data_IF_439388544314
#
_entry.id   IF_439388544314
#
_cell.length_a   1.000
_cell.length_b   1.000
_cell.length_c   1.000
_cell.angle_alpha   90.00
_cell.angle_beta   90.00
_cell.angle_gamma   90.00
#
_symmetry.space_group_name_H-M   'P 1'
#
loop_
_entity.id
_entity.type
_entity.pdbx_description
1 polymer ?
#
# COMPACT_ATOMS: atom_id res chain seq x y z
N UNK A 1 16.42 -87.81 -17.93
CA UNK A 1 17.12 -87.75 -17.15
C UNK A 1 16.94 -86.67 -16.22
N UNK A 2 15.57 -86.59 -15.04
CA UNK A 2 15.97 -87.11 -13.90
C UNK A 2 16.77 -86.45 -12.91
N UNK A 3 16.48 -85.33 -11.94
CA UNK A 3 15.71 -85.95 -10.96
C UNK A 3 15.44 -84.51 -9.76
N UNK A 4 14.10 -84.37 -8.76
CA UNK A 4 13.20 -84.74 -8.13
C UNK A 4 14.04 -84.49 -6.84
N UNK A 5 13.09 -83.51 -6.61
CA UNK A 5 13.11 -83.57 -5.14
C UNK A 5 13.73 -82.03 -3.81
N UNK A 6 12.95 -81.29 -3.02
CA UNK A 6 12.18 -81.75 -2.33
C UNK A 6 11.13 -80.91 -1.61
N UNK A 7 10.24 -80.99 -1.03
CA UNK A 7 9.48 -80.02 0.46
C UNK A 7 10.47 -79.77 1.22
N UNK A 8 10.17 -78.84 1.95
CA UNK A 8 10.21 -78.54 3.45
C UNK A 8 9.55 -77.35 3.88
N UNK A 9 8.10 -77.57 3.88
CA UNK A 9 7.29 -76.60 4.60
C UNK A 9 8.05 -76.31 5.74
N UNK A 10 8.22 -74.54 6.42
CA UNK A 10 8.70 -74.48 7.62
C UNK A 10 7.41 -73.44 7.95
N UNK A 11 6.40 -73.96 8.53
CA UNK A 11 5.17 -73.27 9.76
C UNK A 11 6.16 -72.65 10.98
N UNK A 12 6.24 -71.47 10.97
CA UNK A 12 6.66 -70.30 12.31
C UNK A 12 5.70 -69.60 12.25
N UNK A 13 4.51 -69.94 13.53
CA UNK A 13 3.87 -68.95 13.98
C UNK A 13 4.43 -67.71 14.56
N UNK A 14 3.37 -66.69 14.51
CA UNK A 14 3.53 -65.51 15.42
C UNK A 14 3.57 -64.55 15.44
N UNK A 15 3.69 -63.36 15.52
CA UNK A 15 2.84 -62.68 16.60
C UNK A 15 3.24 -60.96 15.98
N UNK A 16 1.51 -60.82 16.09
CA UNK A 16 0.74 -59.77 15.33
C UNK A 16 1.51 -58.51 16.45
N UNK A 17 2.55 -57.83 15.87
CA UNK A 17 3.11 -56.85 16.23
C UNK A 17 2.65 -55.43 15.84
N UNK A 18 0.92 -55.47 16.44
CA UNK A 18 0.53 -53.82 15.92
C UNK A 18 1.37 -52.86 16.45
N UNK A 19 2.34 -52.37 15.61
CA UNK A 19 2.49 -51.28 15.39
C UNK A 19 1.44 -49.88 15.52
N UNK A 20 0.72 -49.70 16.73
CA UNK A 20 0.04 -48.42 16.56
C UNK A 20 0.95 -47.44 16.44
N UNK A 21 1.16 -46.99 15.05
CA UNK A 21 1.31 -45.47 14.62
C UNK A 21 0.30 -44.65 15.31
N UNK A 22 1.13 -44.22 16.25
CA UNK A 22 -0.02 -42.99 17.15
C UNK A 22 0.34 -41.82 15.71
N UNK A 23 -0.38 -41.56 15.30
CA UNK A 23 -0.02 -40.28 14.13
C UNK A 23 -0.40 -39.00 15.55
N UNK A 24 0.45 -38.41 16.07
CA UNK A 24 -0.09 -37.37 16.54
C UNK A 24 0.09 -36.47 15.47
N UNK A 25 -0.72 -35.93 14.82
CA UNK A 25 -1.26 -35.27 14.25
C UNK A 25 -1.16 -33.59 14.94
N UNK A 26 -0.04 -33.47 15.28
CA UNK A 26 -0.03 -31.80 15.79
C UNK A 26 -0.45 -30.97 14.74
N UNK A 27 -1.54 -30.38 15.04
CA UNK A 27 -2.38 -29.06 14.44
C UNK A 27 -1.54 -27.98 14.68
N UNK A 28 -0.61 -27.59 14.11
CA UNK A 28 0.03 -26.69 13.74
C UNK A 28 -1.00 -25.72 12.89
N UNK A 29 -2.06 -25.20 13.61
CA UNK A 29 -3.05 -24.10 13.19
C UNK A 29 -1.79 -22.84 12.96
N UNK A 30 -0.84 -23.00 11.35
CA UNK A 30 0.04 -22.11 11.19
C UNK A 30 -1.49 -20.98 11.02
N UNK A 31 -1.16 -19.97 12.16
CA UNK A 31 -2.16 -18.46 12.14
C UNK A 31 -1.15 -17.72 11.03
N UNK A 32 -2.00 -18.17 9.88
CA UNK A 32 -1.86 -17.26 8.59
C UNK A 32 -2.60 -15.85 9.01
N UNK A 33 -1.65 -15.46 9.44
CA UNK A 33 -2.60 -13.83 9.49
C UNK A 33 -2.98 -13.41 7.92
N UNK A 34 -4.53 -13.62 7.96
CA UNK A 34 -5.21 -13.00 7.37
C UNK A 34 -5.01 -11.34 7.27
N UNK A 35 -3.87 -11.16 6.10
CA UNK A 35 -4.22 -9.42 5.58
C UNK A 35 -5.50 -9.72 5.08
N UNK A 36 -6.25 -8.91 5.59
CA UNK A 36 -7.50 -8.60 4.86
C UNK A 36 -7.45 -7.90 3.96
N UNK A 37 -7.22 -8.75 2.23
CA UNK A 37 -7.51 -7.63 1.83
C UNK A 37 -8.64 -5.81 1.84
N UNK A 38 -7.35 -5.14 1.83
CA UNK A 38 -7.90 -3.49 1.91
C UNK A 38 -9.70 -3.61 0.88
N UNK A 39 -10.62 -3.42 1.59
CA UNK A 39 -11.48 -3.00 0.88
C UNK A 39 -11.57 -2.36 -0.53
N UNK A 40 -11.17 -2.32 -1.35
CA UNK A 40 -11.10 -1.25 -2.62
C UNK A 40 -11.93 -0.57 -3.04
N UNK A 41 -13.16 -1.21 -2.52
CA UNK A 41 -14.40 -0.22 -3.21
C UNK A 41 -14.90 0.64 -2.12
N UNK A 42 -14.35 1.08 -0.81
CA UNK A 42 -14.81 2.06 -0.20
C UNK A 42 -14.36 3.27 -0.50
N UNK A 43 -15.28 4.24 -0.93
CA UNK A 43 -14.80 5.82 -1.16
C UNK A 43 -14.51 6.83 -0.05
N UNK A 44 -13.54 7.61 -0.33
CA UNK A 44 -13.21 8.35 0.83
C UNK A 44 -13.16 10.15 -0.01
N UNK A 45 -13.06 10.41 0.83
CA UNK A 45 -13.18 12.17 0.31
C UNK A 45 -11.76 12.70 1.16
N UNK A 46 -11.29 13.75 -0.11
CA UNK A 46 -10.23 14.33 0.94
C UNK A 46 -10.33 16.13 0.16
N UNK A 47 -10.26 17.36 0.76
CA UNK A 47 -10.56 18.21 0.50
C UNK A 47 -9.46 19.27 0.47
N UNK A 48 -9.02 19.64 -1.08
CA UNK A 48 -8.40 20.71 -1.38
C UNK A 48 -8.37 21.91 -1.03
N UNK A 49 -7.22 22.57 0.11
CA UNK A 49 -7.50 24.28 0.72
C UNK A 49 -6.41 24.84 -0.34
N UNK A 50 -6.84 25.60 -1.65
CA UNK A 50 -6.31 26.54 -1.94
C UNK A 50 -5.30 27.80 -1.23
N UNK A 51 -4.56 28.30 -1.59
CA UNK A 51 -3.75 29.27 -0.77
C UNK A 51 -4.75 30.95 -1.02
N UNK A 52 -5.92 30.66 -1.76
CA UNK A 52 -7.11 31.66 -1.79
C UNK A 52 -8.13 31.78 -0.85
N UNK A 53 -8.15 30.27 -0.27
CA UNK A 53 -9.34 29.90 0.93
C UNK A 53 -9.97 29.10 0.35
N UNK A 54 -10.30 29.11 -0.81
CA UNK A 54 -11.03 27.83 -2.13
C UNK A 54 -10.73 26.47 -1.25
N UNK A 55 -12.04 25.85 -1.21
CA UNK A 55 -12.01 24.20 -1.04
C UNK A 55 -12.40 23.55 -2.15
N UNK A 56 -12.07 22.55 -2.19
CA UNK A 56 -12.46 21.25 -3.73
C UNK A 56 -12.36 20.39 -2.72
N UNK A 57 -13.24 19.37 -2.70
CA UNK A 57 -13.81 18.53 -2.32
C UNK A 57 -13.23 17.35 -3.60
N UNK A 58 -12.53 16.39 -3.06
CA UNK A 58 -12.88 15.20 -4.29
C UNK A 58 -12.97 14.20 -3.70
N UNK A 59 -13.54 12.84 -4.25
CA UNK A 59 -13.73 11.35 -4.13
C UNK A 59 -12.93 10.85 -5.03
N UNK A 60 -12.32 9.45 -3.97
CA UNK A 60 -11.85 8.50 -4.58
C UNK A 60 -11.76 7.49 -4.20
N UNK A 61 -11.06 6.39 -3.67
CA UNK A 61 -11.16 4.59 -3.82
C UNK A 61 -9.67 4.69 -2.09
N UNK A 62 -10.44 3.64 -1.45
CA UNK A 62 -9.41 3.69 -0.52
C UNK A 62 -8.25 2.66 -1.23
N UNK A 63 -7.13 2.78 -1.57
CA UNK A 63 -6.16 2.20 -1.69
C UNK A 63 -5.27 3.03 -3.55
N UNK A 64 -6.29 4.01 -3.87
CA UNK A 64 -5.64 5.11 -4.61
C UNK A 64 -4.80 5.96 -4.06
N UNK A 65 -3.79 6.13 -4.81
CA UNK A 65 -2.92 7.98 -4.52
C UNK A 65 -3.34 8.88 -4.28
N UNK A 66 -2.84 10.30 -3.80
CA UNK A 66 -3.50 11.37 -3.55
C UNK A 66 -3.85 11.97 -5.62
N UNK A 67 -2.45 11.88 -5.97
CA UNK A 67 -2.21 11.97 -7.31
C UNK A 67 -3.47 11.37 -7.96
N UNK A 68 -4.11 10.21 -8.03
CA UNK A 68 -5.40 9.58 -8.80
C UNK A 68 -6.51 9.77 -8.66
N UNK A 69 -6.53 10.57 -7.28
CA UNK A 69 -8.06 11.06 -6.87
C UNK A 69 -7.91 12.59 -7.81
N UNK A 70 -6.98 12.92 -7.99
CA UNK A 70 -6.70 14.13 -8.56
C UNK A 70 -6.97 14.15 -9.48
N UNK A 71 -6.51 12.99 -10.47
CA UNK A 71 -6.46 13.27 -12.00
C UNK A 71 -7.84 12.18 -12.51
N UNK A 72 -8.68 11.54 -11.42
CA UNK A 72 -9.61 10.91 -11.85
C UNK A 72 -10.85 11.93 -11.41
N UNK A 73 -10.33 12.93 -11.20
CA UNK A 73 -11.91 13.86 -10.34
C UNK A 73 -11.87 15.42 -11.73
N UNK A 74 -10.51 15.16 -13.11
CA UNK A 74 -10.54 15.90 -13.40
C UNK A 74 -9.91 17.33 -12.69
N UNK A 75 -9.04 17.66 -11.58
CA UNK A 75 -8.97 18.94 -10.85
C UNK A 75 -7.31 19.04 -10.84
N UNK A 76 -6.50 18.55 -11.83
CA UNK A 76 -4.99 18.94 -11.87
C UNK A 76 -4.92 20.38 -12.46
N UNK A 77 -5.75 20.86 -13.52
CA UNK A 77 -5.94 22.42 -14.18
C UNK A 77 -6.30 23.07 -12.98
N UNK A 78 -7.24 22.72 -11.83
CA UNK A 78 -7.67 23.74 -11.28
C UNK A 78 -6.62 23.88 -9.77
N UNK A 79 -5.89 23.16 -10.01
CA UNK A 79 -4.94 22.91 -8.52
C UNK A 79 -3.71 23.33 -9.30
N UNK A 80 -3.43 24.11 -10.65
CA UNK A 80 -2.22 25.07 -10.96
C UNK A 80 -1.60 24.08 -12.07
N UNK A 81 -1.73 22.88 -12.20
CA UNK A 81 -0.93 21.70 -13.23
C UNK A 81 -0.58 20.56 -12.22
N UNK A 82 -1.42 20.54 -11.05
CA UNK A 82 -1.09 19.39 -10.54
C UNK A 82 -0.84 17.74 -11.31
N UNK A 83 0.71 17.32 -10.90
CA UNK A 83 0.95 15.87 -10.84
C UNK A 83 1.97 15.75 -12.37
N UNK A 84 2.06 16.56 -12.83
CA UNK A 84 2.82 16.82 -14.01
C UNK A 84 4.00 15.65 -14.37
N UNK A 85 4.48 14.78 -13.52
CA UNK A 85 5.26 13.91 -13.76
C UNK A 85 4.33 12.51 -13.90
N UNK A 86 3.29 12.41 -13.82
CA UNK A 86 2.19 10.91 -13.15
C UNK A 86 3.04 10.03 -12.03
N UNK A 87 3.38 10.82 -11.22
CA UNK A 87 3.87 10.12 -10.17
C UNK A 87 5.49 9.03 -10.46
N UNK A 88 6.22 9.65 -10.93
CA UNK A 88 7.45 9.10 -11.26
C UNK A 88 8.81 9.75 -10.60
N UNK A 89 8.38 10.53 -9.31
CA UNK A 89 8.83 11.44 -8.55
C UNK A 89 9.67 12.22 -9.17
N UNK A 90 9.67 12.85 -10.48
CA UNK A 90 10.81 13.77 -11.33
C UNK A 90 10.11 14.85 -11.22
N UNK A 91 9.29 15.42 -10.40
CA UNK A 91 8.91 17.15 -10.51
C UNK A 91 8.33 17.13 -8.33
N UNK A 92 7.84 18.32 -8.24
CA UNK A 92 7.82 18.58 -7.18
C UNK A 92 5.81 19.49 -7.35
N UNK A 93 4.84 18.85 -8.77
CA UNK A 93 4.01 19.97 -8.71
C UNK A 93 2.76 18.51 -7.92
N UNK A 94 3.27 17.87 -7.03
CA UNK A 94 1.88 17.24 -6.26
C UNK A 94 1.97 17.17 -4.97
N UNK A 95 2.79 18.61 -4.94
CA UNK A 95 3.12 19.25 -3.74
C UNK A 95 1.83 19.39 -2.65
N UNK A 96 1.72 19.08 -1.45
CA UNK A 96 0.96 19.33 -0.08
C UNK A 96 0.91 19.48 0.70
N UNK A 97 0.80 20.35 1.72
CA UNK A 97 1.03 20.51 3.13
C UNK A 97 -0.18 20.03 3.99
N UNK A 98 0.31 19.30 4.57
CA UNK A 98 -0.85 18.34 5.76
C UNK A 98 -0.83 19.36 7.10
N UNK A 99 -1.71 19.20 7.56
CA UNK A 99 -1.80 19.34 9.22
C UNK A 99 -1.21 18.69 9.99
N UNK A 100 -0.56 19.08 11.09
CA UNK A 100 0.03 18.23 11.82
C UNK A 100 -0.17 16.61 12.55
N UNK A 101 -1.21 16.80 12.82
CA UNK A 101 -2.16 15.21 13.62
C UNK A 101 -2.07 14.91 12.52
N UNK A 102 -2.15 14.76 10.65
CA UNK A 102 -2.60 14.23 9.96
C UNK A 102 -1.11 13.43 9.27
N UNK A 103 -0.25 14.13 9.48
CA UNK A 103 1.55 14.05 8.99
C UNK A 103 1.62 13.00 9.94
N UNK A 104 1.44 13.40 11.08
CA UNK A 104 2.24 12.31 12.46
C UNK A 104 1.30 11.03 12.17
N UNK A 105 -0.15 10.91 11.45
CA UNK A 105 -0.73 9.55 11.59
C UNK A 105 -0.47 9.15 10.16
N UNK A 106 0.67 9.36 9.44
CA UNK A 106 0.76 8.69 7.89
C UNK A 106 1.52 7.39 8.53
N UNK A 107 1.30 6.52 7.59
CA UNK A 107 1.84 5.14 7.61
C UNK A 107 3.75 5.10 7.57
N UNK A 108 3.87 5.83 6.31
CA UNK A 108 4.97 6.44 5.95
C UNK A 108 5.67 7.87 5.72
N UNK A 109 7.59 7.54 6.28
CA UNK A 109 7.71 8.79 5.73
C UNK A 109 8.39 9.14 4.77
N UNK A 110 8.65 10.28 4.45
CA UNK A 110 9.35 10.60 2.99
C UNK A 110 10.31 9.79 2.63
N UNK A 111 10.49 9.32 1.44
CA UNK A 111 11.64 8.43 0.90
C UNK A 111 12.55 9.59 1.12
N UNK A 112 14.28 9.47 1.00
CA UNK A 112 15.42 10.34 -0.11
C UNK A 112 14.81 11.03 -1.19
N UNK A 113 14.41 10.19 -2.11
CA UNK A 113 13.98 11.23 -3.25
C UNK A 113 12.95 11.61 -3.37
N UNK A 114 11.87 11.75 -2.59
CA UNK A 114 10.88 12.37 -1.90
C UNK A 114 11.23 13.69 -1.53
N UNK A 115 12.35 13.48 -0.35
CA UNK A 115 13.00 14.67 0.28
C UNK A 115 13.45 15.84 -1.12
N UNK A 116 14.28 14.97 -1.87
CA UNK A 116 14.80 15.64 -2.75
C UNK A 116 14.58 16.56 -3.20
N UNK A 117 12.83 16.23 -4.12
CA UNK A 117 11.81 16.64 -4.91
C UNK A 117 11.00 18.08 -3.60
N UNK A 118 10.81 17.63 -2.34
CA UNK A 118 9.88 18.56 -1.80
C UNK A 118 11.49 19.38 -1.90
N UNK A 119 12.66 19.66 -1.56
CA UNK A 119 13.65 20.46 -1.39
C UNK A 119 13.37 21.95 -2.77
N UNK A 120 13.32 21.31 -3.72
CA UNK A 120 13.15 21.98 -5.00
C UNK A 120 11.47 22.64 -5.02
N UNK A 121 10.54 22.50 -4.33
CA UNK A 121 9.39 22.62 -4.33
C UNK A 121 9.05 24.10 -3.29
N UNK A 122 8.42 25.23 -4.22
CA UNK A 122 8.12 26.35 -3.19
C UNK A 122 7.18 25.72 -2.09
N UNK A 123 6.95 26.75 -1.11
CA UNK A 123 6.32 27.08 0.10
C UNK A 123 6.52 25.56 0.92
N UNK A 124 7.58 24.57 1.29
CA UNK A 124 8.41 23.79 1.70
C UNK A 124 8.11 24.07 3.20
N UNK A 125 7.30 22.97 3.58
CA UNK A 125 7.24 22.95 5.22
C UNK A 125 7.46 21.91 5.79
N UNK A 126 7.37 21.60 7.50
CA UNK A 126 7.81 20.57 8.16
C UNK A 126 6.75 18.74 7.73
N UNK A 127 5.46 19.28 7.31
CA UNK A 127 4.73 18.42 7.06
C UNK A 127 4.49 18.38 5.66
N UNK A 128 4.88 18.76 4.71
CA UNK A 128 4.85 18.96 3.28
C UNK A 128 5.16 16.95 3.06
N UNK A 129 4.53 16.54 2.08
CA UNK A 129 5.06 14.98 1.14
C UNK A 129 4.25 15.59 -0.44
N UNK A 130 4.85 14.67 -1.01
CA UNK A 130 4.08 14.29 -2.41
C UNK A 130 2.98 14.24 -2.41
N UNK A 131 1.65 14.29 -3.05
CA UNK A 131 0.69 13.12 -3.21
C UNK A 131 0.54 12.20 -3.86
N UNK A 132 1.15 12.26 -4.76
CA UNK A 132 1.55 10.90 -5.15
C UNK A 132 2.53 9.68 -4.65
N UNK A 133 3.10 9.87 -3.46
CA UNK A 133 3.56 9.13 -2.55
C UNK A 133 2.55 8.30 -2.04
N UNK A 134 1.47 9.20 -1.36
CA UNK A 134 0.42 9.19 -0.61
C UNK A 134 -0.78 8.48 -0.33
N UNK A 135 -1.08 7.00 -0.25
CA UNK A 135 -2.17 6.43 -0.38
C UNK A 135 -3.09 6.70 0.54
N UNK A 136 -4.22 6.80 -0.20
CA UNK A 136 -5.65 6.76 0.63
C UNK A 136 -6.12 5.72 1.32
N UNK A 137 -6.08 5.94 2.67
CA UNK A 137 -6.50 4.87 3.81
C UNK A 137 -7.93 5.40 4.15
N UNK A 138 -8.70 4.15 4.76
CA UNK A 138 -10.02 4.55 5.93
C UNK A 138 -9.79 5.68 6.92
N UNK A 139 -8.28 5.46 7.34
CA UNK A 139 -7.92 6.63 8.41
C UNK A 139 -8.20 8.13 8.07
N UNK A 140 -7.51 7.98 6.75
CA UNK A 140 -7.29 9.44 5.82
C UNK A 140 -8.77 10.16 5.15
N UNK A 141 -10.06 9.60 5.30
CA UNK A 141 -11.37 9.95 5.09
C UNK A 141 -11.63 11.36 5.24
N UNK A 142 -11.86 12.67 4.69
CA UNK A 142 -12.37 13.83 5.19
C UNK A 142 -11.14 14.31 5.24
N UNK A 143 -9.96 14.45 5.23
CA UNK A 143 -9.15 14.86 5.45
C UNK A 143 -8.83 16.52 4.50
N UNK A 144 -8.41 17.31 5.35
CA UNK A 144 -7.94 18.55 4.75
C UNK A 144 -6.32 18.72 4.22
N UNK A 145 -6.51 19.25 3.09
CA UNK A 145 -4.87 19.43 2.66
C UNK A 145 -5.04 20.32 2.07
N UNK A 146 -3.40 21.72 2.56
CA UNK A 146 -3.37 22.56 1.85
C UNK A 146 -2.53 22.60 0.71
N UNK A 147 -2.68 23.11 -0.65
CA UNK A 147 -2.16 23.14 -1.76
C UNK A 147 -1.27 24.92 -1.62
N UNK A 148 -0.06 24.61 -1.96
CA UNK A 148 0.96 25.79 -2.03
C UNK A 148 0.00 27.19 -3.22
N UNK A 149 0.09 27.95 -2.58
CA UNK A 149 -0.02 29.30 -3.74
C UNK A 149 0.90 29.06 -5.36
N UNK A 150 2.41 28.89 -5.34
CA UNK A 150 2.75 28.32 -6.91
C UNK A 150 3.41 26.68 -6.32
N UNK A 151 2.89 25.86 -7.72
CA UNK A 151 3.67 24.84 -8.19
C UNK A 151 4.90 25.17 -9.20
N UNK A 152 6.11 24.55 -8.71
CA UNK A 152 6.91 24.75 -9.80
C UNK A 152 6.96 23.64 -10.17
N UNK A 153 7.08 23.37 -11.63
CA UNK A 153 7.93 21.90 -12.03
C UNK A 153 9.32 22.13 -12.38
N UNK A 154 10.01 21.44 -11.54
CA UNK A 154 11.26 21.48 -11.62
C UNK A 154 11.80 20.88 -13.00
N UNK A 155 11.19 20.79 -14.05
CA UNK A 155 11.63 20.18 -15.46
C UNK A 155 11.92 21.03 -16.30
N UNK A 156 10.94 22.21 -15.54
CA UNK A 156 10.93 23.57 -16.64
C UNK A 156 11.72 24.49 -15.68
N UNK A 157 12.96 24.92 -16.37
CA UNK A 157 14.24 26.01 -16.07
C UNK A 157 13.67 27.63 -15.87
#
# INVERSE_FOLDING_TARGET
MALTRGLRSFFVLGTNYAYKCVTSQANLARAVSTMQPLSKNKEVTITFVKANGEKIKAKGKVGNSILDIVMDNDLNDELGGYGACEGTLTCSTCHLIFPKNVYDSLPDKPSEEETDMLDLAYERGDTSRLGCQITMTEELDGIEVRVPATINDARQP
#
